data_IF_786262598047
#
_entry.id   IF_786262598047
#
_cell.length_a   1.000
_cell.length_b   1.000
_cell.length_c   1.000
_cell.angle_alpha   90.00
_cell.angle_beta   90.00
_cell.angle_gamma   90.00
#
_symmetry.space_group_name_H-M   'P 1'
#
loop_
_entity.id
_entity.type
_entity.pdbx_description
1 polymer ?
#
# COMPACT_ATOMS: atom_id res chain seq x y z
N UNK A 1 -11.49 24.79 -4.16
CA UNK A 1 -11.58 23.75 -5.14
C UNK A 1 -10.16 23.22 -4.98
N UNK A 2 -8.87 23.78 -4.84
CA UNK A 2 -7.49 23.87 -4.87
C UNK A 2 -7.33 22.29 -3.86
N UNK A 3 -7.87 22.49 -2.16
CA UNK A 3 -7.96 21.69 -1.16
C UNK A 3 -8.21 20.20 -1.68
N UNK A 4 -9.58 20.22 -2.74
CA UNK A 4 -10.32 18.84 -2.96
C UNK A 4 -8.91 18.27 -3.56
N UNK A 5 -8.78 19.16 -5.00
CA UNK A 5 -7.30 18.10 -5.53
C UNK A 5 -6.41 17.65 -4.92
N UNK A 6 -5.99 18.40 -3.91
CA UNK A 6 -4.56 18.10 -2.88
C UNK A 6 -4.78 16.97 -2.62
N UNK A 7 -6.08 16.33 -1.65
CA UNK A 7 -6.45 15.27 -0.69
C UNK A 7 -5.63 14.16 -1.04
N UNK A 8 -6.46 13.95 -2.31
CA UNK A 8 -5.70 12.32 -2.69
C UNK A 8 -3.72 11.87 -2.84
N UNK A 9 -2.90 13.52 -2.72
CA UNK A 9 -1.72 13.52 -3.21
C UNK A 9 -1.35 13.22 -1.37
N UNK A 10 -1.93 14.30 -0.75
CA UNK A 10 -2.07 14.56 0.89
C UNK A 10 -2.04 12.24 1.05
N UNK A 11 -3.01 12.16 0.44
CA UNK A 11 -3.39 10.77 1.27
C UNK A 11 -2.30 10.12 0.83
N UNK A 12 -1.95 9.46 -0.73
CA UNK A 12 -0.72 9.38 -1.34
C UNK A 12 0.51 9.38 -0.79
N UNK A 13 1.22 10.30 0.07
CA UNK A 13 2.16 11.19 0.43
C UNK A 13 2.48 10.51 2.09
N UNK A 14 1.32 10.56 3.04
CA UNK A 14 1.12 9.64 4.20
C UNK A 14 1.24 8.44 4.05
N UNK A 15 0.82 7.76 2.77
CA UNK A 15 0.97 6.28 3.24
C UNK A 15 2.81 5.72 2.41
N UNK A 16 2.74 6.69 1.49
CA UNK A 16 4.50 6.59 1.44
C UNK A 16 5.24 6.94 2.37
N UNK A 17 5.11 7.63 3.31
CA UNK A 17 5.64 7.87 4.42
C UNK A 17 5.61 6.97 5.47
N UNK A 18 4.38 6.47 5.62
CA UNK A 18 3.95 5.37 6.25
C UNK A 18 5.17 3.99 6.08
N UNK A 19 4.98 3.48 4.89
CA UNK A 19 5.04 1.87 4.23
C UNK A 19 6.84 2.45 4.46
N UNK A 20 7.53 3.17 3.95
CA UNK A 20 8.77 3.19 3.62
C UNK A 20 9.92 4.04 4.69
N UNK A 21 9.02 3.92 5.97
CA UNK A 21 9.53 4.47 7.32
C UNK A 21 9.42 2.93 8.10
N UNK A 22 8.10 2.64 7.91
CA UNK A 22 7.90 1.37 8.68
C UNK A 22 8.94 -0.08 7.55
N UNK A 23 8.93 -0.41 6.70
CA UNK A 23 10.10 -0.91 5.68
C UNK A 23 11.05 -0.94 5.94
N UNK A 24 11.38 0.17 5.99
CA UNK A 24 12.88 0.63 6.75
C UNK A 24 13.48 0.11 8.25
N UNK A 25 12.28 0.54 8.50
CA UNK A 25 12.70 0.22 10.36
C UNK A 25 12.78 -1.28 10.68
N UNK A 26 12.04 -1.80 9.33
CA UNK A 26 12.31 -3.49 9.43
C UNK A 26 13.53 -3.87 9.23
N UNK A 27 14.06 -3.78 8.10
CA UNK A 27 15.46 -3.87 7.36
C UNK A 27 16.34 -3.19 8.32
N UNK A 28 16.32 -2.39 9.05
CA UNK A 28 17.64 -2.26 9.59
C UNK A 28 17.56 -2.50 11.66
N UNK A 29 17.07 -3.42 11.54
CA UNK A 29 16.33 -4.14 12.81
C UNK A 29 17.51 -4.29 13.79
N UNK A 30 18.24 -5.25 13.14
CA UNK A 30 19.45 -6.20 13.27
C UNK A 30 20.77 -5.12 13.06
N UNK A 31 20.80 -4.00 12.62
CA UNK A 31 21.89 -3.35 12.50
C UNK A 31 22.26 -2.45 13.75
N UNK A 32 23.45 -2.08 14.03
CA UNK A 32 23.99 -1.82 15.24
C UNK A 32 23.28 -0.25 15.96
N UNK A 33 23.22 0.67 14.43
CA UNK A 33 22.51 1.87 14.64
C UNK A 33 21.45 1.93 14.79
N UNK A 34 21.18 2.83 16.09
CA UNK A 34 20.04 3.50 16.78
C UNK A 34 19.19 3.78 15.63
N UNK A 35 18.01 3.66 15.81
CA UNK A 35 17.01 4.02 14.83
C UNK A 35 16.61 5.79 14.79
N UNK A 36 17.44 6.50 13.63
CA UNK A 36 17.33 7.75 13.61
C UNK A 36 15.75 8.52 13.94
N UNK A 37 15.98 9.06 14.90
CA UNK A 37 14.41 10.16 14.97
C UNK A 37 14.09 10.67 13.90
N UNK A 38 14.27 10.69 12.77
CA UNK A 38 14.03 10.24 11.36
C UNK A 38 12.86 9.31 10.86
N UNK A 39 12.92 8.36 11.52
CA UNK A 39 12.01 7.38 11.01
C UNK A 39 10.60 6.96 12.21
N UNK A 40 10.52 8.12 13.03
CA UNK A 40 9.96 8.13 14.03
C UNK A 40 8.74 9.50 13.71
N UNK A 41 9.48 10.27 13.76
CA UNK A 41 9.09 11.82 12.53
C UNK A 41 8.38 11.54 11.07
N UNK A 42 8.87 10.45 10.76
CA UNK A 42 8.47 10.14 9.32
C UNK A 42 7.30 9.59 8.87
N UNK A 43 7.14 7.99 10.27
CA UNK A 43 5.99 7.59 10.51
C UNK A 43 4.58 8.58 11.27
N UNK A 44 5.28 9.30 11.90
CA UNK A 44 4.11 10.02 12.26
C UNK A 44 3.13 11.56 11.18
N UNK A 45 4.03 12.13 10.88
CA UNK A 45 4.07 13.08 9.41
C UNK A 45 2.88 11.77 8.30
N UNK A 46 3.60 10.52 8.34
CA UNK A 46 2.54 9.90 7.46
C UNK A 46 1.12 9.49 7.20
N UNK A 47 1.09 9.35 9.10
CA UNK A 47 -0.21 9.14 9.81
C UNK A 47 -1.12 10.50 10.11
N UNK A 48 -0.36 11.29 10.15
CA UNK A 48 -1.17 13.10 10.28
C UNK A 48 -1.68 13.35 9.06
N UNK A 49 -0.60 13.15 7.99
CA UNK A 49 -1.01 13.30 6.41
C UNK A 49 -2.21 12.72 5.99
N UNK A 50 -2.27 11.55 6.42
CA UNK A 50 -3.43 10.63 5.60
C UNK A 50 -4.83 10.84 6.60
N UNK A 51 -4.64 10.80 8.00
CA UNK A 51 -5.82 11.22 8.89
C UNK A 51 -6.50 12.82 8.27
N UNK A 52 -5.49 13.83 8.14
CA UNK A 52 -5.87 15.05 7.47
C UNK A 52 -7.00 14.65 6.09
N UNK A 53 -6.03 13.77 5.51
CA UNK A 53 -6.43 14.02 3.86
C UNK A 53 -7.62 13.72 4.04
N UNK A 54 -7.87 12.25 5.03
CA UNK A 54 -9.12 11.62 5.33
C UNK A 54 -10.69 12.57 5.56
N UNK A 55 -10.06 13.61 6.20
CA UNK A 55 -11.25 14.53 6.95
C UNK A 55 -11.33 15.30 5.77
N UNK A 56 -10.46 15.94 5.47
CA UNK A 56 -10.70 17.09 4.01
C UNK A 56 -11.49 16.02 3.06
N UNK A 57 -11.21 15.38 2.88
CA UNK A 57 -11.99 14.02 1.68
C UNK A 57 -13.66 14.09 2.42
N UNK A 58 -13.45 13.64 3.75
CA UNK A 58 -15.01 13.49 4.23
C UNK A 58 -16.32 14.85 4.72
N UNK A 59 -15.08 15.88 4.97
CA UNK A 59 -16.04 17.58 4.78
C UNK A 59 -16.83 17.89 3.47
N UNK A 60 -16.22 17.74 2.02
CA UNK A 60 -16.22 17.81 1.07
C UNK A 60 -17.56 16.85 0.46
N UNK A 61 -17.55 15.92 1.28
CA UNK A 61 -19.27 15.02 0.40
C UNK A 61 -20.16 15.45 -0.13
N UNK A 62 -20.27 16.23 -1.60
CA UNK A 62 -21.11 15.75 -2.36
C UNK A 62 -21.59 14.94 -2.90
N UNK A 63 -22.95 14.65 -3.95
CA UNK A 63 -23.06 13.43 -4.43
C UNK A 63 -22.15 13.50 -5.46
N UNK A 64 -21.92 11.99 -5.70
CA UNK A 64 -21.45 11.85 -6.79
C UNK A 64 -21.93 12.05 -8.44
N UNK A 65 -21.54 13.34 -9.04
CA UNK A 65 -21.55 14.08 -10.59
C UNK A 65 -21.02 12.53 -11.22
N UNK A 66 -21.67 11.41 -11.76
CA UNK A 66 -21.23 10.88 -13.04
C UNK A 66 -21.10 11.19 -14.21
N UNK A 67 -19.96 11.53 -14.32
CA UNK A 67 -19.19 12.23 -15.90
C UNK A 67 -19.07 10.63 -16.69
N UNK A 68 -19.72 11.00 -17.77
CA UNK A 68 -19.70 9.87 -18.41
C UNK A 68 -19.04 8.62 -19.08
N UNK A 69 -19.13 7.69 -19.52
CA UNK A 69 -18.21 6.48 -19.10
C UNK A 69 -17.83 6.22 -20.68
N UNK A 70 -17.80 6.94 -21.64
CA UNK A 70 -17.13 7.42 -22.81
C UNK A 70 -15.69 7.64 -22.59
N UNK A 71 -15.54 8.66 -22.01
CA UNK A 71 -14.14 9.23 -21.38
C UNK A 71 -12.93 8.30 -21.01
N UNK A 72 -13.97 7.39 -20.10
CA UNK A 72 -12.82 6.72 -19.05
C UNK A 72 -12.12 5.36 -20.44
N UNK A 73 -13.34 5.20 -20.82
CA UNK A 73 -12.91 3.73 -21.92
C UNK A 73 -11.47 4.20 -22.53
N UNK A 74 -11.67 5.15 -23.65
CA UNK A 74 -10.78 6.10 -23.86
C UNK A 74 -9.24 5.98 -23.18
N UNK A 75 -9.32 6.24 -22.28
CA UNK A 75 -8.34 7.00 -20.99
C UNK A 75 -7.94 5.26 -20.32
N UNK A 76 -8.26 4.70 -20.44
CA UNK A 76 -7.99 2.84 -19.99
C UNK A 76 -7.26 2.42 -20.79
N UNK A 77 -7.73 2.59 -22.21
CA UNK A 77 -7.11 1.75 -23.23
C UNK A 77 -6.04 2.78 -24.03
N UNK A 78 -6.08 3.62 -23.58
CA UNK A 78 -4.43 4.32 -23.94
C UNK A 78 -3.53 4.31 -22.98
N UNK A 79 -4.01 4.17 -20.96
CA UNK A 79 -3.06 3.85 -20.31
C UNK A 79 -2.72 2.32 -20.70
N UNK A 80 -3.31 1.66 -21.21
CA UNK A 80 -3.39 0.04 -20.95
C UNK A 80 -2.30 -0.23 -22.27
N UNK A 81 -2.56 0.71 -23.01
CA UNK A 81 -2.03 0.39 -24.11
C UNK A 81 -0.12 1.67 -24.12
N UNK A 82 -0.27 2.29 -23.51
CA UNK A 82 0.80 2.76 -23.17
C UNK A 82 1.34 2.29 -22.26
N UNK A 83 0.94 1.77 -21.21
CA UNK A 83 1.66 0.95 -19.94
C UNK A 83 2.05 -0.90 -20.34
N UNK A 84 1.56 -1.04 -21.87
CA UNK A 84 2.78 -2.26 -21.99
C UNK A 84 3.77 -1.73 -22.98
N UNK A 85 3.69 -0.73 -23.80
CA UNK A 85 5.28 -0.03 -24.12
C UNK A 85 5.90 0.82 -23.57
N UNK A 86 5.52 1.55 -22.50
CA UNK A 86 6.51 2.36 -21.48
C UNK A 86 6.71 1.32 -20.34
N UNK A 87 5.88 0.25 -20.14
CA UNK A 87 5.97 -0.81 -19.19
C UNK A 87 7.55 -1.34 -19.59
N UNK A 88 7.35 -1.96 -20.61
CA UNK A 88 8.39 -2.97 -21.21
C UNK A 88 9.87 -2.31 -21.03
N UNK A 89 9.73 -0.67 -21.67
CA UNK A 89 10.77 -0.18 -21.23
C UNK A 89 11.68 0.38 -19.91
N UNK A 90 10.30 0.37 -19.19
CA UNK A 90 10.70 0.80 -17.85
C UNK A 90 11.46 -0.11 -16.80
N UNK A 91 10.94 -1.59 -17.17
CA UNK A 91 11.56 -2.96 -17.06
C UNK A 91 12.78 -2.94 -17.69
N UNK A 92 12.69 -3.01 -18.48
CA UNK A 92 14.32 -2.84 -19.26
C UNK A 92 15.22 -1.49 -18.69
N UNK A 93 15.01 -0.83 -18.30
CA UNK A 93 15.85 0.24 -17.92
C UNK A 93 15.90 -0.14 -16.39
N UNK A 94 14.94 0.06 -15.59
CA UNK A 94 15.49 -0.45 -14.02
C UNK A 94 15.80 -1.86 -14.49
N UNK A 95 15.95 -2.96 -14.92
CA UNK A 95 16.77 -4.25 -15.01
C UNK A 95 18.18 -3.83 -15.59
N UNK A 96 18.76 -2.72 -16.41
CA UNK A 96 19.72 -2.67 -16.58
C UNK A 96 20.33 -1.57 -15.66
N UNK A 97 19.69 -1.14 -14.78
CA UNK A 97 20.08 0.06 -13.55
C UNK A 97 20.59 -1.16 -12.36
N UNK A 98 19.66 -2.10 -12.23
CA UNK A 98 20.16 -3.31 -11.04
C UNK A 98 21.14 -4.20 -11.92
N UNK A 99 21.38 -3.99 -12.83
CA UNK A 99 22.85 -5.27 -13.16
C UNK A 99 24.15 -4.34 -13.14
N UNK A 100 24.09 -2.96 -13.47
CA UNK A 100 25.01 -2.02 -13.22
C UNK A 100 25.25 -1.69 -11.88
N UNK A 101 24.61 -1.76 -10.65
CA UNK A 101 24.50 -1.40 -9.39
C UNK A 101 25.20 -2.52 -9.05
N UNK A 102 24.50 -3.80 -9.54
CA UNK A 102 25.50 -5.27 -9.32
C UNK A 102 26.46 -5.33 -9.54
N UNK A 103 27.19 -4.73 -10.49
CA UNK A 103 28.67 -4.80 -11.13
C UNK A 103 29.50 -3.73 -9.53
N UNK A 104 28.72 -3.02 -9.24
CA UNK A 104 29.60 -2.00 -8.18
C UNK A 104 29.72 -2.37 -6.79
N UNK A 105 28.53 -3.04 -6.85
CA UNK A 105 27.85 -3.39 -4.99
C UNK A 105 26.31 -4.38 -5.18
N UNK A 106 26.66 -5.56 -5.01
CA UNK A 106 25.96 -6.77 -5.44
C UNK A 106 24.67 -6.50 -4.04
N UNK A 107 24.76 -6.37 -2.57
CA UNK A 107 24.54 -6.00 -1.76
C UNK A 107 23.25 -5.09 -2.05
N UNK A 108 23.71 -3.67 -2.33
CA UNK A 108 22.52 -2.75 -2.99
C UNK A 108 21.72 -3.65 -4.15
N UNK A 109 22.10 -3.89 -4.98
CA UNK A 109 21.60 -4.80 -5.87
C UNK A 109 19.77 -5.00 -5.65
N UNK A 110 20.66 -6.32 -4.57
CA UNK A 110 19.67 -7.37 -3.93
C UNK A 110 18.86 -6.30 -2.79
N UNK A 111 19.32 -5.51 -2.15
CA UNK A 111 17.90 -4.37 -1.44
C UNK A 111 17.49 -3.66 -2.45
N UNK A 112 17.66 -3.52 -3.64
CA UNK A 112 16.72 -2.70 -4.17
C UNK A 112 15.75 -3.52 -4.79
N UNK A 113 15.88 -5.01 -4.73
CA UNK A 113 14.34 -5.42 -5.09
C UNK A 113 13.30 -5.18 -4.56
N UNK A 114 13.40 -5.89 -3.43
CA UNK A 114 12.20 -5.32 -2.17
C UNK A 114 11.57 -3.68 -2.74
N UNK A 115 12.10 -2.93 -2.60
CA UNK A 115 11.43 -1.32 -2.62
C UNK A 115 10.82 -1.48 -4.11
N UNK A 116 11.42 -1.83 -4.83
CA UNK A 116 11.29 -2.30 -6.51
C UNK A 116 9.67 -3.23 -6.73
N UNK A 117 9.81 -4.04 -5.92
CA UNK A 117 8.79 -5.31 -5.84
C UNK A 117 7.63 -4.76 -5.56
N UNK A 118 8.02 -3.75 -4.13
CA UNK A 118 6.30 -3.04 -3.64
C UNK A 118 6.03 -2.27 -4.40
N UNK A 119 6.85 -1.56 -5.22
CA UNK A 119 6.43 -0.18 -6.14
C UNK A 119 5.74 -0.98 -7.08
N UNK A 120 6.30 -1.53 -7.74
CA UNK A 120 5.88 -2.68 -8.83
C UNK A 120 4.46 -3.20 -8.75
N UNK A 121 4.16 -3.94 -7.67
CA UNK A 121 3.10 -5.42 -6.92
C UNK A 121 1.79 -3.33 -6.63
N UNK A 122 2.22 -2.28 -6.25
CA UNK A 122 1.67 -1.25 -5.88
C UNK A 122 0.61 -0.40 -7.17
N UNK A 123 2.36 -0.56 -8.29
CA UNK A 123 1.15 0.06 -9.93
C UNK A 123 0.24 -0.81 -10.33
N UNK A 124 0.59 -2.56 -10.31
CA UNK A 124 -0.50 -3.63 -10.93
C UNK A 124 -1.73 -2.99 -10.14
N UNK A 125 -1.67 -3.32 -9.08
CA UNK A 125 -3.21 -3.06 -7.94
C UNK A 125 -3.75 -1.73 -8.43
N UNK A 126 -2.74 -0.56 -8.79
CA UNK A 126 -3.78 0.57 -9.35
C UNK A 126 -4.25 0.52 -10.49
N UNK A 127 -3.39 -0.18 -11.57
CA UNK A 127 -3.92 -0.33 -12.95
C UNK A 127 -5.34 -1.77 -12.42
N UNK A 128 -5.32 -2.63 -12.29
CA UNK A 128 -6.17 -3.50 -11.94
C UNK A 128 -7.46 -2.40 -11.63
N UNK A 129 -7.37 -2.04 -10.27
CA UNK A 129 -8.47 -0.89 -9.89
C UNK A 129 -9.04 -0.03 -10.77
N UNK A 130 -8.01 0.72 -11.72
CA UNK A 130 -8.66 1.60 -12.55
C UNK A 130 -9.51 0.80 -13.35
N UNK A 131 -8.95 -0.95 -13.82
CA UNK A 131 -9.62 -1.63 -14.83
C UNK A 131 -10.76 -1.97 -14.21
N UNK A 132 -11.10 -1.93 -13.35
CA UNK A 132 -12.32 -2.26 -12.73
C UNK A 132 -13.94 -1.48 -13.15
N UNK A 133 -14.69 -1.62 -13.66
CA UNK A 133 -15.75 -1.16 -14.66
C UNK A 133 -17.07 -1.66 -13.92
N UNK A 134 -17.84 -1.02 -13.26
CA UNK A 134 -19.05 -0.98 -12.60
C UNK A 134 -20.10 -2.31 -13.33
N UNK A 135 -20.11 -3.11 -13.03
CA UNK A 135 -21.39 -4.11 -13.85
C UNK A 135 -22.36 -4.24 -13.03
N UNK A 136 -22.69 -3.05 -12.77
CA UNK A 136 -24.61 -2.42 -11.90
C UNK A 136 -24.66 -3.04 -11.37
N UNK A 137 -24.36 -4.28 -10.31
CA UNK A 137 -24.59 -5.21 -9.45
C UNK A 137 -24.44 -4.64 -7.97
N UNK A 138 -25.87 -3.50 -7.62
CA UNK A 138 -25.52 -2.98 -6.06
C UNK A 138 -26.07 -4.58 -5.36
N UNK A 139 -25.23 -4.40 -4.92
CA UNK A 139 -25.01 -5.91 -3.18
C UNK A 139 -24.84 -5.40 -2.49
N UNK A 140 -25.04 -4.31 -1.64
CA UNK A 140 -24.90 -3.65 -0.47
C UNK A 140 -25.04 -4.87 0.54
N UNK A 141 -23.56 -5.14 1.31
CA UNK A 141 -23.47 -6.06 2.32
C UNK A 141 -24.42 -6.11 3.70
N UNK A 142 -25.45 -6.58 4.00
CA UNK A 142 -26.40 -6.26 5.39
C UNK A 142 -25.74 -6.24 6.62
N UNK A 143 -23.95 -6.75 6.49
CA UNK A 143 -23.66 -6.50 7.81
C UNK A 143 -23.00 -5.19 8.25
N UNK A 144 -23.40 -4.79 9.43
CA UNK A 144 -22.26 -3.82 9.88
C UNK A 144 -21.10 -4.20 9.87
N UNK A 145 -20.35 -4.70 9.96
CA UNK A 145 -18.81 -4.87 9.80
C UNK A 145 -18.15 -4.88 8.61
N UNK A 146 -18.78 -5.76 7.58
CA UNK A 146 -18.35 -5.42 6.11
C UNK A 146 -18.35 -3.87 5.87
N UNK A 147 -19.60 -3.13 6.36
CA UNK A 147 -20.21 -1.84 6.24
C UNK A 147 -18.96 -0.62 6.41
N UNK A 148 -18.20 -1.04 7.95
CA UNK A 148 -17.55 -0.60 8.23
C UNK A 148 -15.43 -0.42 7.94
N UNK A 149 -15.71 -2.12 7.08
CA UNK A 149 -14.19 -2.58 6.55
C UNK A 149 -14.24 -1.81 5.24
N UNK A 150 -15.42 -1.07 4.56
CA UNK A 150 -15.61 -0.50 3.32
C UNK A 150 -14.51 0.47 2.80
N UNK A 151 -13.16 -0.06 2.45
CA UNK A 151 -12.60 1.06 1.55
C UNK A 151 -12.85 2.04 0.91
N UNK A 152 -14.50 2.17 0.23
CA UNK A 152 -14.66 3.18 -0.37
C UNK A 152 -15.23 4.47 0.77
N UNK A 153 -15.19 4.26 2.00
CA UNK A 153 -15.61 5.02 3.29
C UNK A 153 -14.49 5.63 3.88
N UNK A 154 -13.43 4.64 3.87
CA UNK A 154 -12.48 5.00 4.42
C UNK A 154 -11.51 4.84 4.18
N UNK A 155 -9.86 5.27 4.25
CA UNK A 155 -8.85 4.42 3.83
C UNK A 155 -8.26 3.39 4.69
N UNK A 156 -8.47 3.53 6.03
CA UNK A 156 -7.70 2.89 6.62
C UNK A 156 -7.99 1.33 6.71
N UNK A 157 -7.17 0.42 6.55
CA UNK A 157 -7.39 -0.66 5.92
C UNK A 157 -6.84 -1.72 7.37
N UNK A 158 -7.59 -3.16 7.60
CA UNK A 158 -6.59 -3.86 8.64
C UNK A 158 -5.17 -4.08 8.29
N UNK A 159 -4.61 -4.25 7.00
CA UNK A 159 -3.19 -4.25 6.86
C UNK A 159 -2.77 -2.97 7.25
N UNK A 160 -3.15 -1.60 7.10
CA UNK A 160 -2.53 -0.54 7.69
C UNK A 160 -1.84 -0.46 9.10
N UNK A 161 -3.13 -1.11 9.87
CA UNK A 161 -3.43 -1.35 11.39
C UNK A 161 -2.22 -2.24 12.17
N UNK A 162 -2.21 -3.51 11.08
CA UNK A 162 -1.28 -4.15 11.26
C UNK A 162 0.24 -4.18 10.97
N UNK A 163 0.37 -3.28 10.04
CA UNK A 163 1.79 -2.88 9.66
C UNK A 163 2.14 -1.69 10.52
N UNK A 164 1.40 -0.98 10.87
CA UNK A 164 1.71 0.18 12.08
C UNK A 164 2.04 -0.86 13.19
N UNK A 165 1.29 -1.88 13.71
CA UNK A 165 1.89 -2.91 14.83
C UNK A 165 2.82 -3.42 15.04
N UNK A 166 3.79 -3.86 13.77
CA UNK A 166 4.60 -3.86 13.21
C UNK A 166 5.84 -3.11 13.37
N UNK A 167 5.56 -1.99 13.15
CA UNK A 167 6.59 -0.70 12.90
C UNK A 167 6.99 -0.31 14.38
N UNK A 168 5.39 -0.21 15.24
CA UNK A 168 5.86 -0.37 16.88
C UNK A 168 6.66 -0.65 17.33
N UNK A 169 6.14 -2.38 17.53
CA UNK A 169 6.56 -3.55 17.90
C UNK A 169 8.09 -3.58 17.69
N UNK A 170 8.88 -3.41 16.70
CA UNK A 170 10.36 -3.15 16.36
C UNK A 170 11.07 -2.08 17.03
N UNK A 171 10.48 -0.34 16.58
CA UNK A 171 10.68 0.38 17.46
C UNK A 171 10.77 0.41 18.96
N UNK A 172 9.59 -0.17 19.48
CA UNK A 172 9.94 -0.55 21.31
C UNK A 172 10.65 -1.39 21.51
N UNK A 173 10.52 -2.50 20.62
CA UNK A 173 11.79 -3.75 21.14
C UNK A 173 13.28 -2.88 20.73
N UNK A 174 13.69 -2.10 20.26
CA UNK A 174 15.24 -1.47 19.84
C UNK A 174 15.12 -0.28 21.61
N UNK A 175 14.50 0.78 21.56
CA UNK A 175 14.17 1.49 22.11
C UNK A 175 14.43 0.29 23.81
N UNK A 176 13.92 -0.41 24.22
CA UNK A 176 13.97 -1.60 25.25
C UNK A 176 15.05 -2.37 25.38
N UNK A 177 15.63 -2.52 24.53
CA UNK A 177 16.76 -3.19 23.98
C UNK A 177 16.33 -4.78 23.86
N UNK A 178 15.16 -5.26 23.52
CA UNK A 178 14.11 -6.37 23.50
C UNK A 178 15.17 -6.68 22.00
N UNK A 179 15.78 -8.16 22.41
CA UNK A 179 15.52 -8.63 21.03
C UNK A 179 14.41 -9.72 20.61
N UNK A 180 14.04 -9.13 19.23
CA UNK A 180 12.64 -10.09 18.57
C UNK A 180 12.70 -10.84 17.71
N UNK A 181 12.30 -12.12 18.04
CA UNK A 181 12.88 -12.78 16.52
C UNK A 181 12.82 -12.96 15.40
N UNK A 182 13.17 -12.10 14.93
CA UNK A 182 12.99 -11.42 13.09
C UNK A 182 13.81 -12.71 12.14
N UNK A 183 12.91 -14.49 12.64
CA UNK A 183 13.31 -15.63 12.03
C UNK A 183 14.46 -15.54 10.75
N UNK A 184 15.76 -15.97 11.29
CA UNK A 184 17.03 -16.85 10.63
C UNK A 184 17.47 -17.56 11.45
N UNK A 185 17.40 -18.85 11.37
CA UNK A 185 18.26 -20.11 10.55
C UNK A 185 17.99 -21.58 10.29
N UNK A 186 16.88 -21.35 10.90
CA UNK A 186 16.67 -23.35 10.75
C UNK A 186 15.70 -23.75 9.69
N UNK A 187 16.69 -23.49 8.56
CA UNK A 187 15.81 -24.55 7.28
C UNK A 187 14.85 -25.45 6.72
N UNK A 188 13.89 -24.38 6.73
CA UNK A 188 12.63 -24.48 5.90
C UNK A 188 12.38 -23.52 5.03
N UNK A 189 12.83 -23.81 3.52
CA UNK A 189 12.57 -22.68 2.67
C UNK A 189 11.03 -22.35 1.96
N UNK A 190 9.92 -22.47 2.92
CA UNK A 190 8.83 -22.45 2.95
C UNK A 190 7.93 -21.67 3.62
N UNK A 191 8.84 -20.93 4.71
CA UNK A 191 7.74 -20.29 6.00
C UNK A 191 7.88 -18.58 5.53
N UNK A 192 6.87 -18.34 5.35
CA UNK A 192 6.32 -16.39 4.79
C UNK A 192 7.67 -15.95 6.19
N UNK A 193 8.36 -15.22 5.82
CA UNK A 193 9.60 -14.19 6.54
C UNK A 193 8.67 -13.42 6.80
N UNK A 194 9.16 -12.93 7.95
CA UNK A 194 8.59 -11.31 8.58
C UNK A 194 8.74 -10.63 7.29
N UNK A 195 9.82 -9.69 7.27
CA UNK A 195 10.17 -8.86 5.75
C UNK A 195 8.90 -9.54 4.16
N UNK A 196 8.57 -10.35 4.35
CA UNK A 196 7.47 -10.61 2.95
C UNK A 196 6.40 -10.52 3.81
N UNK A 197 5.93 -10.90 5.01
CA UNK A 197 4.47 -10.40 4.98
C UNK A 197 4.30 -8.97 5.50
N UNK A 198 5.32 -8.09 5.86
CA UNK A 198 5.08 -6.63 6.00
C UNK A 198 4.77 -6.42 4.10
N UNK A 199 5.83 -6.72 3.56
CA UNK A 199 5.73 -6.59 2.38
C UNK A 199 4.65 -6.45 1.29
N UNK A 200 3.85 -7.94 1.86
CA UNK A 200 2.37 -7.88 1.58
C UNK A 200 1.81 -7.06 1.87
N UNK A 201 1.69 -6.58 2.73
CA UNK A 201 0.70 -5.70 4.16
C UNK A 201 1.04 -4.69 3.29
N UNK A 202 1.99 -3.58 3.32
CA UNK A 202 2.41 -2.72 2.48
C UNK A 202 1.58 -2.82 0.54
N UNK A 203 1.69 -3.49 -0.05
CA UNK A 203 1.01 -3.86 -1.81
C UNK A 203 -0.44 -3.47 -1.17
N UNK A 204 -1.07 -4.44 -0.23
CA UNK A 204 -2.34 -4.01 0.43
C UNK A 204 -2.81 -2.49 1.04
N UNK A 205 -1.93 -1.97 1.65
CA UNK A 205 -2.28 -0.49 2.07
C UNK A 205 -2.20 0.73 1.31
N UNK A 206 -1.59 0.34 -0.22
CA UNK A 206 -1.66 0.60 -1.32
C UNK A 206 -3.07 0.61 -2.13
N UNK A 207 -3.36 -0.61 -2.28
CA UNK A 207 -4.30 -1.36 -2.81
C UNK A 207 -5.70 -0.82 -2.21
N UNK A 208 -6.08 -0.33 -0.97
CA UNK A 208 -7.25 0.20 0.13
C UNK A 208 -7.27 1.67 -0.21
N UNK A 209 -5.92 1.94 -0.20
CA UNK A 209 -5.41 3.69 -0.34
C UNK A 209 -6.20 3.75 -1.48
N UNK A 210 -5.52 3.65 -2.83
CA UNK A 210 -6.19 3.80 -4.27
C UNK A 210 -7.95 3.83 -4.71
N UNK A 211 -8.56 2.74 -3.78
CA UNK A 211 -9.16 2.23 -3.95
C UNK A 211 -10.56 4.21 -3.11
N UNK A 212 -9.92 4.00 -2.33
CA UNK A 212 -10.36 5.04 -1.34
C UNK A 212 -9.82 6.51 -2.58
N UNK A 213 -9.00 6.43 -3.23
CA UNK A 213 -8.83 7.79 -3.82
C UNK A 213 -9.78 7.78 -4.91
N UNK A 214 -9.79 6.55 -5.57
CA UNK A 214 -10.37 6.50 -7.07
C UNK A 214 -12.12 6.35 -6.73
N UNK A 215 -12.78 6.37 -5.70
CA UNK A 215 -13.85 6.05 -5.38
C UNK A 215 -14.43 7.94 -5.04
N UNK A 216 -13.71 8.44 -4.15
CA UNK A 216 -14.23 9.79 -3.55
C UNK A 216 -13.15 11.16 -4.04
N UNK A 217 -11.87 10.80 -5.04
CA UNK A 217 -11.68 12.07 -5.28
C UNK A 217 -11.67 12.30 -6.76
N UNK A 218 -10.84 11.44 -7.49
CA UNK A 218 -10.32 11.23 -8.94
C UNK A 218 -8.71 11.46 -8.48
N UNK A 219 -7.96 11.18 -9.34
CA UNK A 219 -6.54 11.03 -9.24
C UNK A 219 -5.73 11.16 -10.59
N UNK A 220 -4.49 11.83 -10.61
CA UNK A 220 -3.79 12.15 -11.81
C UNK A 220 -4.57 12.58 -12.67
N UNK A 221 -5.46 13.03 -12.82
CA UNK A 221 -6.51 13.53 -14.18
C UNK A 221 -8.02 12.18 -14.58
N UNK A 222 -7.38 11.00 -14.39
CA UNK A 222 -8.41 10.08 -13.43
C UNK A 222 -9.55 10.42 -12.86
N UNK A 223 -10.93 10.54 -13.68
CA UNK A 223 -12.27 10.90 -13.08
C UNK A 223 -12.44 9.89 -11.79
N UNK A 224 -13.37 10.53 -10.77
CA UNK A 224 -14.33 9.75 -9.77
C UNK A 224 -14.92 8.24 -10.55
N UNK A 225 -14.73 7.10 -10.28
CA UNK A 225 -15.32 5.93 -10.06
C UNK A 225 -15.83 5.25 -9.17
N UNK A 226 -17.14 4.96 -9.25
CA UNK A 226 -17.86 3.73 -8.41
C UNK A 226 -16.88 2.07 -8.93
N UNK A 227 -16.14 1.95 -7.54
CA UNK A 227 -15.77 0.56 -7.98
C UNK A 227 -16.94 -0.30 -7.73
N UNK A 228 -16.72 -1.97 -7.96
CA UNK A 228 -17.40 -2.86 -7.92
C UNK A 228 -17.40 -3.59 -6.20
N UNK A 229 -18.55 -4.34 -6.21
CA UNK A 229 -18.46 -5.01 -4.97
C UNK A 229 -17.70 -6.01 -4.58
N UNK A 230 -17.16 -6.72 -5.90
CA UNK A 230 -16.19 -7.87 -6.43
C UNK A 230 -14.78 -7.40 -6.14
N UNK A 231 -14.33 -6.04 -6.77
CA UNK A 231 -13.21 -5.82 -6.35
C UNK A 231 -12.69 -5.07 -4.64
N UNK A 232 -14.21 -5.11 -4.26
CA UNK A 232 -13.98 -4.44 -2.53
C UNK A 232 -13.88 -6.03 -1.95
N UNK A 233 -14.71 -7.05 -2.37
CA UNK A 233 -14.67 -8.20 -2.12
C UNK A 233 -13.32 -8.87 -1.98
N UNK A 234 -13.02 -8.74 -3.12
CA UNK A 234 -11.36 -9.35 -3.56
C UNK A 234 -10.18 -8.71 -2.22
N UNK A 235 -10.09 -7.15 -2.52
CA UNK A 235 -9.06 -6.66 -1.58
C UNK A 235 -9.48 -7.15 0.21
N UNK A 236 -10.61 -7.75 0.46
CA UNK A 236 -11.31 -7.61 1.88
C UNK A 236 -10.32 -9.24 1.93
N UNK A 237 -10.87 -10.01 0.90
CA UNK A 237 -10.07 -11.51 0.89
C UNK A 237 -8.52 -11.94 0.96
N UNK A 238 -7.93 -10.77 0.63
CA UNK A 238 -6.35 -10.51 0.39
C UNK A 238 -6.13 -10.48 1.57
N UNK A 239 -6.76 -9.03 2.06
CA UNK A 239 -6.36 -8.54 3.60
C UNK A 239 -6.62 -9.79 5.06
N UNK A 240 -7.95 -10.92 4.69
CA UNK A 240 -8.05 -11.60 5.40
C UNK A 240 -7.04 -12.93 5.28
N UNK A 241 -6.48 -12.93 4.29
CA UNK A 241 -5.43 -14.17 3.95
C UNK A 241 -4.43 -13.68 4.58
N UNK A 242 -3.49 -12.40 3.68
CA UNK A 242 -2.31 -11.82 4.11
C UNK A 242 -2.22 -11.48 5.10
N UNK A 243 -3.09 -10.40 5.82
CA UNK A 243 -3.45 -9.84 7.05
C UNK A 243 -3.47 -11.06 8.28
N UNK A 244 -4.31 -12.11 8.07
CA UNK A 244 -4.49 -13.28 9.38
C UNK A 244 -2.51 -13.59 9.05
N UNK A 245 -1.76 -14.43 8.15
CA UNK A 245 -0.75 -14.89 8.11
C UNK A 245 -0.05 -14.01 8.66
N UNK A 246 0.29 -12.82 8.36
CA UNK A 246 0.97 -11.48 9.07
C UNK A 246 0.50 -11.51 10.56
N UNK A 247 -0.70 -11.50 10.72
CA UNK A 247 -0.61 -11.67 12.51
C UNK A 247 -0.35 -12.38 13.06
N UNK A 248 -0.30 -13.80 12.84
CA UNK A 248 0.24 -14.46 13.19
C UNK A 248 1.98 -14.97 13.20
N UNK A 249 2.42 -14.03 12.15
CA UNK A 249 4.45 -13.77 12.53
C UNK A 249 4.10 -12.73 13.18
N UNK A 250 3.19 -12.05 13.36
CA UNK A 250 3.87 -11.02 14.48
C UNK A 250 4.03 -11.46 15.51
N UNK A 251 2.55 -12.52 16.32
CA UNK A 251 2.43 -12.97 17.46
C UNK A 251 3.65 -14.26 17.79
N UNK A 252 4.17 -14.44 16.64
CA UNK A 252 5.55 -15.49 16.76
C UNK A 252 6.93 -14.16 17.32
N UNK A 253 7.24 -13.50 16.43
CA UNK A 253 8.02 -12.70 16.75
C UNK A 253 8.24 -12.39 18.12
N UNK A 254 7.13 -12.24 19.10
CA UNK A 254 7.20 -11.59 20.34
C UNK A 254 7.17 -12.95 21.53
N UNK A 255 7.04 -14.39 20.73
CA UNK A 255 7.32 -15.24 21.44
C UNK A 255 8.52 -15.88 21.66
#
# INVERSE_FOLDING_TARGET
>A
MFIRKAAPYFLLAGLVCIVSSGLWVLNVYDDYDSYPYFSYMLLITGIVLSIVSFLLTAAVRRKPSLQKSEDKKDYMEWAWRSGEKYGKKLAGGILAALIIIACFDFNLAISLLSPLFVAGMSGVALIFILHDQDKGEKRQPKNTFLNMADYRKQPFSLSLILFLFYAASFLISKHCGIQLNVGMESGSEETLTVPQAVNYLAVLIFASGFTYIIHNTGFFGIPRSKKSDVLIMAIHAGELVFGGLSLLAWVFIWL
#
